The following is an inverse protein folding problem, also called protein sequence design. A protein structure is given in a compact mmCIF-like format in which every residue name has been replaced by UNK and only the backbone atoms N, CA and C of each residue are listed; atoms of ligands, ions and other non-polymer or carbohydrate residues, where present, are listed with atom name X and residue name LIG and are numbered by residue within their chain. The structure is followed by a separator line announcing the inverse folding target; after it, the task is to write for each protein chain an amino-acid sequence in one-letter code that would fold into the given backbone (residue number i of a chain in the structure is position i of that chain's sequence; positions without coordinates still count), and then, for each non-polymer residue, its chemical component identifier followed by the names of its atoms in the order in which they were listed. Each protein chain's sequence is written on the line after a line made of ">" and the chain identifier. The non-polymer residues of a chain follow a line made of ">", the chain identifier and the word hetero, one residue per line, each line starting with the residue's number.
data_IF_372912981594
#
_entry.id   IF_372912981594
#
_cell.length_a   1.000
_cell.length_b   1.000
_cell.length_c   1.000
_cell.angle_alpha   90.00
_cell.angle_beta   90.00
_cell.angle_gamma   90.00
#
_symmetry.space_group_name_H-M   'P 1'
#
loop_
_entity.id
_entity.type
_entity.pdbx_description
1 polymer ?
#
# COMPACT_ATOMS: atom_id res chain seq x y z
N UNK A 1 5.10 -2.03 29.28
CA UNK A 1 6.39 -1.48 27.81
C UNK A 1 6.18 -0.10 27.67
N UNK A 2 7.52 0.19 27.00
CA UNK A 2 7.14 1.32 26.52
C UNK A 2 6.93 1.45 25.25
N UNK A 3 5.73 2.40 24.56
CA UNK A 3 4.88 2.38 23.50
C UNK A 3 6.01 2.92 22.79
N UNK A 4 5.17 2.41 21.24
CA UNK A 4 6.08 2.75 20.29
C UNK A 4 6.77 4.32 20.26
N UNK A 5 7.31 4.92 19.57
CA UNK A 5 8.06 6.84 19.52
C UNK A 5 7.03 7.17 18.74
N UNK A 6 6.46 6.71 17.18
CA UNK A 6 5.83 7.91 16.55
C UNK A 6 4.49 7.16 16.62
N UNK A 7 4.09 5.85 15.93
CA UNK A 7 2.54 5.61 16.31
C UNK A 7 2.04 5.53 17.83
N UNK A 8 2.86 5.57 18.90
CA UNK A 8 2.54 5.32 20.16
C UNK A 8 1.71 4.05 20.25
N UNK A 9 1.83 3.28 19.58
CA UNK A 9 1.36 1.57 20.20
C UNK A 9 2.11 0.94 20.73
N UNK A 10 1.88 -0.15 21.42
CA UNK A 10 2.30 -1.40 22.42
C UNK A 10 2.20 -3.03 21.77
N UNK A 11 2.50 -4.01 21.99
CA UNK A 11 2.57 -5.02 21.88
C UNK A 11 0.61 -5.40 22.23
N UNK A 12 0.21 -6.02 21.38
CA UNK A 12 -1.90 -6.29 21.18
C UNK A 12 -2.16 -4.95 21.11
N UNK A 13 -1.86 -4.10 21.06
CA UNK A 13 -2.86 -2.78 20.63
C UNK A 13 -3.38 -3.00 18.94
N UNK A 14 -2.26 -4.06 18.23
CA UNK A 14 -2.54 -4.34 17.19
C UNK A 14 -2.85 -5.10 16.66
N UNK A 15 -3.63 -6.35 15.23
CA UNK A 15 -3.68 -7.35 14.49
C UNK A 15 -2.41 -7.54 13.73
N UNK A 16 -2.06 -9.03 13.10
CA UNK A 16 -0.67 -9.11 12.46
C UNK A 16 -1.32 -8.64 10.99
N UNK A 17 -1.98 -8.52 10.59
CA UNK A 17 -2.84 -8.12 9.66
C UNK A 17 -3.26 -6.28 9.52
N UNK A 18 -2.66 -5.11 8.43
CA UNK A 18 -2.78 -4.11 8.71
C UNK A 18 -2.40 -3.42 7.34
N UNK A 19 -3.75 -2.53 6.85
CA UNK A 19 -4.30 -1.65 5.74
C UNK A 19 -4.07 -0.35 6.26
N UNK A 20 -2.80 0.08 5.22
CA UNK A 20 -1.66 1.46 5.30
C UNK A 20 -2.21 2.57 4.74
N UNK A 21 -3.42 3.17 4.68
CA UNK A 21 -3.80 4.38 3.80
C UNK A 21 -2.49 5.45 4.01
N UNK A 22 -2.28 6.54 3.45
CA UNK A 22 -1.82 7.73 3.76
C UNK A 22 -2.52 8.56 4.66
N UNK A 23 -3.46 9.03 3.86
CA UNK A 23 -4.23 9.53 5.00
C UNK A 23 -5.11 9.51 6.18
N UNK A 24 -4.62 10.26 7.23
CA UNK A 24 -5.48 9.78 8.51
C UNK A 24 -6.70 9.91 9.08
N UNK A 25 -7.38 10.49 7.87
CA UNK A 25 -8.82 10.97 7.95
C UNK A 25 -9.46 9.42 7.50
N UNK A 26 -9.06 8.41 5.96
CA UNK A 26 -9.40 7.11 5.88
C UNK A 26 -9.48 6.32 6.87
N UNK A 27 -8.43 6.20 7.74
CA UNK A 27 -8.38 5.03 9.10
C UNK A 27 -9.72 4.95 9.75
N UNK A 28 -10.44 6.09 10.02
CA UNK A 28 -12.40 5.75 10.50
C UNK A 28 -13.06 4.93 9.41
N UNK A 29 -12.85 5.46 7.61
CA UNK A 29 -13.34 4.97 6.79
C UNK A 29 -13.31 3.20 6.75
N UNK A 30 -11.52 2.88 7.04
CA UNK A 30 -11.30 1.65 6.73
C UNK A 30 -11.89 1.01 7.68
N UNK A 31 -11.30 1.16 9.39
CA UNK A 31 -12.26 0.83 10.20
C UNK A 31 -13.39 0.50 10.69
N UNK A 32 -14.87 1.30 9.79
CA UNK A 32 -15.93 1.60 9.72
C UNK A 32 -15.95 -0.16 9.16
N UNK A 33 -15.58 -1.34 8.36
CA UNK A 33 -15.78 -2.10 7.48
C UNK A 33 -15.22 -3.52 8.62
N UNK A 34 -14.42 -3.30 9.69
CA UNK A 34 -14.31 -4.06 10.74
C UNK A 34 -15.37 -4.12 12.15
N UNK A 35 -15.49 -5.36 12.59
CA UNK A 35 -16.29 -5.65 13.79
C UNK A 35 -15.64 -5.37 14.88
N UNK A 36 -16.33 -4.13 15.39
CA UNK A 36 -16.11 -3.73 16.88
C UNK A 36 -14.72 -3.22 16.52
N UNK A 37 -14.63 -2.11 15.83
CA UNK A 37 -13.58 -1.38 15.60
C UNK A 37 -12.93 0.20 16.77
N UNK A 38 -11.44 -0.08 17.40
CA UNK A 38 -11.37 0.73 18.34
C UNK A 38 -10.33 1.43 17.79
N UNK A 39 -10.27 2.98 18.29
CA UNK A 39 -9.16 3.78 18.22
C UNK A 39 -7.98 3.42 18.84
N UNK A 40 -7.25 3.00 18.90
CA UNK A 40 -5.84 2.50 19.90
C UNK A 40 -4.85 3.88 19.77
N UNK A 41 -4.48 4.42 18.71
CA UNK A 41 -3.48 5.47 18.83
C UNK A 41 -3.63 6.42 17.93
N UNK A 42 -3.59 7.70 18.58
CA UNK A 42 -3.02 9.17 17.82
C UNK A 42 -2.20 9.52 17.87
N UNK A 43 -0.78 9.86 16.76
CA UNK A 43 0.12 10.41 17.42
C UNK A 43 0.57 11.08 15.83
N UNK A 44 0.91 12.77 15.87
CA UNK A 44 1.15 13.10 14.27
C UNK A 44 0.37 12.73 12.97
N UNK A 45 1.25 12.55 12.02
CA UNK A 45 0.16 11.75 11.27
C UNK A 45 -0.18 10.61 11.24
N UNK A 46 0.23 9.01 12.59
CA UNK A 46 -0.54 8.69 12.48
C UNK A 46 -1.55 7.63 13.47
N UNK A 47 -2.65 7.27 12.85
CA UNK A 47 -4.26 7.18 13.77
C UNK A 47 -4.10 5.69 13.35
N UNK A 48 -4.02 5.27 14.39
CA UNK A 48 -4.34 3.62 14.58
C UNK A 48 -5.67 3.00 14.83
N UNK A 49 -6.64 2.37 14.16
CA UNK A 49 -7.54 1.82 14.55
C UNK A 49 -7.35 0.45 14.51
N UNK A 50 -8.11 -1.01 15.09
CA UNK A 50 -8.18 -1.64 15.37
C UNK A 50 -9.49 -2.23 15.65
N UNK A 51 -9.77 -3.88 14.97
CA UNK A 51 -11.21 -4.32 15.08
C UNK A 51 -10.79 -5.64 14.80
N UNK A 52 -12.00 -6.49 13.93
CA UNK A 52 -11.76 -7.77 13.60
C UNK A 52 -12.17 -7.87 12.38
N UNK A 53 -11.90 -9.04 10.86
CA UNK A 53 -12.48 -9.59 9.96
C UNK A 53 -12.29 -10.88 10.42
N UNK A 54 -13.65 -11.32 9.77
CA UNK A 54 -13.42 -13.20 10.07
C UNK A 54 -13.39 -13.79 11.50
N UNK A 55 -13.20 -13.02 12.55
CA UNK A 55 -12.37 -12.77 14.02
C UNK A 55 -11.19 -12.82 14.29
N UNK A 56 -10.94 -12.74 12.97
CA UNK A 56 -8.95 -12.42 13.35
C UNK A 56 -8.86 -10.87 13.56
N UNK A 57 -8.20 -10.47 14.36
CA UNK A 57 -7.59 -8.94 14.81
C UNK A 57 -7.08 -8.44 13.58
N UNK A 58 -7.29 -7.14 13.03
CA UNK A 58 -7.12 -6.58 11.97
C UNK A 58 -7.33 -5.21 12.10
N UNK A 59 -5.82 -4.52 11.80
CA UNK A 59 -5.72 -3.20 11.62
C UNK A 59 -5.86 -2.16 10.75
N UNK A 60 -6.05 -1.02 10.95
CA UNK A 60 -5.53 0.32 10.31
C UNK A 60 -4.63 1.46 10.61
N UNK A 61 -3.70 1.43 10.07
CA UNK A 61 -2.80 2.79 10.49
C UNK A 61 -2.50 4.17 9.34
N UNK A 62 -2.54 4.60 9.70
CA UNK A 62 -2.12 5.80 8.63
C UNK A 62 -0.31 6.11 8.46
N UNK A 63 0.18 6.11 7.38
CA UNK A 63 1.67 6.16 7.25
C UNK A 63 1.84 7.72 6.71
N UNK A 64 1.13 8.57 6.90
CA UNK A 64 1.30 9.89 6.35
C UNK A 64 1.63 10.11 4.57
N UNK A 65 2.53 11.00 4.28
CA UNK A 65 2.89 11.09 2.91
C UNK A 65 4.41 10.56 2.68
N UNK A 66 5.01 9.70 1.60
CA UNK A 66 5.90 9.73 1.21
C UNK A 66 6.64 8.79 2.25
N UNK A 67 7.93 8.51 1.03
CA UNK A 67 9.09 6.92 1.70
C UNK A 67 9.61 7.13 3.67
N UNK A 68 9.64 8.39 3.62
CA UNK A 68 10.49 8.44 5.16
C UNK A 68 9.13 7.39 6.22
N UNK A 69 8.36 8.24 6.22
CA UNK A 69 6.49 8.54 7.04
C UNK A 69 6.52 6.98 6.96
N UNK A 70 5.89 6.15 5.75
CA UNK A 70 5.89 4.95 5.81
C UNK A 70 6.72 4.41 5.87
N UNK A 71 7.98 4.61 5.74
CA UNK A 71 9.24 3.79 7.16
C UNK A 71 9.50 3.03 8.36
N UNK A 72 8.68 4.53 9.04
CA UNK A 72 8.28 4.67 10.29
C UNK A 72 7.10 3.81 10.66
N UNK A 73 6.17 3.93 9.98
CA UNK A 73 5.29 2.99 9.99
C UNK A 73 5.57 1.45 10.23
N UNK A 74 5.90 1.15 9.13
CA UNK A 74 5.80 -0.51 9.15
C UNK A 74 7.30 -0.56 9.83
N UNK A 75 7.99 0.11 10.01
CA UNK A 75 9.50 -0.60 11.37
C UNK A 75 8.54 -0.20 12.65
N UNK A 76 7.74 0.30 12.98
CA UNK A 76 6.87 0.49 14.39
C UNK A 76 6.00 -0.76 14.33
N UNK A 77 5.15 -0.75 13.74
CA UNK A 77 4.14 -1.85 13.47
C UNK A 77 4.73 -3.33 13.60
N UNK A 78 5.54 -3.54 12.06
CA UNK A 78 6.03 -4.96 12.85
C UNK A 78 7.02 -5.04 14.19
N UNK A 79 6.85 -3.79 14.69
CA UNK A 79 8.12 -4.54 15.88
C UNK A 79 7.13 -4.86 16.96
N UNK A 80 5.97 -4.42 16.74
CA UNK A 80 4.48 -5.25 17.75
C UNK A 80 3.70 -5.76 17.38
N UNK A 81 4.10 -6.69 16.18
CA UNK A 81 3.63 -8.33 15.73
C UNK A 81 3.26 -8.15 14.49
N UNK A 82 2.80 -7.04 13.89
CA UNK A 82 2.11 -7.29 12.41
C UNK A 82 3.27 -7.57 11.29
N UNK A 83 2.73 -8.58 10.32
CA UNK A 83 3.25 -8.88 9.30
C UNK A 83 2.82 -9.43 8.44
N UNK A 84 1.75 -9.01 8.03
CA UNK A 84 1.11 -8.61 6.74
C UNK A 84 0.55 -7.41 6.40
N UNK A 85 0.79 -6.68 5.77
CA UNK A 85 1.00 -5.07 5.08
C UNK A 85 -0.36 -5.09 3.64
N UNK A 86 -1.15 -4.27 3.56
CA UNK A 86 -1.88 -3.69 2.35
C UNK A 86 -1.89 -2.25 2.18
N UNK A 87 -0.95 -1.84 1.67
CA UNK A 87 -1.21 0.37 0.87
C UNK A 87 -2.70 0.29 0.35
N UNK A 88 -3.13 1.42 1.11
CA UNK A 88 -4.27 1.30 0.66
C UNK A 88 -3.88 3.08 0.19
N UNK A 89 -4.01 3.38 -1.34
CA UNK A 89 -3.55 5.00 -2.03
C UNK A 89 -4.37 5.37 -2.92
N UNK A 90 -3.82 6.50 -3.54
CA UNK A 90 -4.16 7.30 -4.71
C UNK A 90 -3.20 7.39 -5.46
N UNK A 91 -3.29 7.27 -6.29
CA UNK A 91 -2.23 7.27 -7.96
C UNK A 91 -2.53 7.97 -8.81
N UNK A 92 -1.36 9.01 -9.78
CA UNK A 92 -1.81 9.11 -11.32
C UNK A 92 -1.61 7.87 -12.44
N UNK A 93 -2.27 7.88 -12.76
CA UNK A 93 -2.37 6.44 -13.94
C UNK A 93 -0.89 7.29 -14.74
N UNK A 94 -0.53 6.45 -15.54
CA UNK A 94 0.87 6.63 -16.45
C UNK A 94 0.62 5.70 -18.14
N UNK A 95 -0.53 5.05 -17.94
CA UNK A 95 -0.85 4.56 -19.42
C UNK A 95 -1.84 5.43 -19.80
N UNK A 96 -1.94 5.31 -21.64
CA UNK A 96 -2.95 6.02 -22.01
C UNK A 96 -4.35 5.24 -21.96
N UNK A 97 -4.54 3.75 -21.78
CA UNK A 97 -5.85 3.31 -21.65
C UNK A 97 -6.36 3.20 -20.14
N UNK A 98 -5.92 3.87 -19.38
CA UNK A 98 -6.39 3.99 -17.62
C UNK A 98 -7.47 5.30 -17.98
N UNK A 99 -8.09 4.92 -17.15
CA UNK A 99 -9.29 6.14 -16.68
C UNK A 99 -9.04 6.23 -15.04
N UNK A 100 -9.45 7.78 -14.96
CA UNK A 100 -9.82 7.63 -13.07
C UNK A 100 -10.59 7.21 -12.84
N UNK A 101 -10.54 5.82 -11.75
CA UNK A 101 -11.69 5.65 -10.81
C UNK A 101 -11.32 3.86 -11.00
N UNK A 102 -10.31 3.44 -12.13
CA UNK A 102 -9.80 2.53 -12.25
C UNK A 102 -8.51 2.28 -11.10
N UNK A 103 -8.76 0.62 -10.39
CA UNK A 103 -7.94 0.58 -9.29
C UNK A 103 -5.82 -0.11 -9.92
N UNK A 104 -5.22 0.70 -9.38
CA UNK A 104 -3.55 -0.17 -9.91
C UNK A 104 -3.35 -0.81 -9.01
N UNK A 105 -3.15 -1.89 -8.97
CA UNK A 105 -2.08 -3.52 -8.41
C UNK A 105 -1.17 -3.25 -8.52
N UNK A 106 -0.63 -2.81 -7.43
CA UNK A 106 1.31 -2.98 -7.71
C UNK A 106 1.89 -3.90 -7.73
N UNK A 107 2.81 -4.69 -8.53
CA UNK A 107 3.42 -5.80 -8.65
C UNK A 107 5.30 -5.59 -7.99
N UNK A 108 5.28 -4.56 -8.12
CA UNK A 108 6.90 -3.87 -8.22
C UNK A 108 6.73 -2.65 -7.72
N UNK A 109 7.90 -1.82 -7.43
CA UNK A 109 8.30 -0.22 -7.64
C UNK A 109 9.19 -0.08 -7.79
N UNK A 110 9.67 1.19 -8.89
CA UNK A 110 10.72 1.89 -8.76
C UNK A 110 10.96 2.59 -7.84
N UNK A 111 12.39 2.57 -7.86
CA UNK A 111 12.79 3.33 -6.27
C UNK A 111 13.26 4.33 -6.61
N UNK A 112 12.33 5.49 -7.05
CA UNK A 112 13.13 6.86 -7.68
C UNK A 112 12.58 7.74 -6.44
N UNK A 113 13.14 7.49 -4.89
CA UNK A 113 13.30 7.89 -3.37
C UNK A 113 14.24 7.78 -3.20
N UNK A 114 14.64 8.50 -2.02
CA UNK A 114 15.78 8.64 -0.98
C UNK A 114 15.88 7.24 0.02
N UNK A 115 14.60 7.32 0.66
CA UNK A 115 14.59 6.65 1.91
C UNK A 115 14.79 5.15 1.91
N UNK A 116 14.86 4.24 0.58
CA UNK A 116 15.14 2.72 0.62
C UNK A 116 16.74 2.64 0.24
N UNK A 117 17.20 3.80 -0.38
CA UNK A 117 18.48 3.47 -0.21
C UNK A 117 19.56 3.24 0.88
N UNK A 118 18.95 3.73 2.27
CA UNK A 118 19.66 3.43 3.60
C UNK A 118 19.26 2.28 3.92
N UNK A 119 18.38 1.14 3.24
CA UNK A 119 18.28 -0.15 3.62
C UNK A 119 18.72 -0.97 2.74
N UNK A 120 18.62 -0.42 1.34
CA UNK A 120 19.27 -1.35 0.31
C UNK A 120 19.78 -0.78 -0.75
N UNK A 121 20.91 -1.64 -1.53
CA UNK A 121 21.36 -0.97 -3.00
C UNK A 121 20.41 -0.73 -3.68
N UNK A 122 20.68 0.34 -4.61
CA UNK A 122 19.34 1.07 -5.60
C UNK A 122 19.15 -0.53 -6.88
N UNK A 123 19.85 -1.29 -7.16
CA UNK A 123 19.57 -2.65 -7.83
C UNK A 123 18.87 -3.69 -7.46
N UNK A 124 18.30 -3.73 -6.06
CA UNK A 124 17.41 -4.63 -5.43
C UNK A 124 16.38 -3.88 -5.89
N UNK A 125 15.48 -4.85 -6.06
CA UNK A 125 14.14 -4.68 -6.65
C UNK A 125 12.86 -4.56 -5.22
N UNK A 126 11.97 -3.61 -5.39
CA UNK A 126 11.19 -3.12 -4.59
C UNK A 126 9.79 -4.07 -5.26
N UNK A 127 9.76 -5.20 -4.65
CA UNK A 127 8.52 -6.40 -5.12
C UNK A 127 7.54 -6.99 -4.12
N UNK A 128 6.29 -6.85 -4.71
CA UNK A 128 5.49 -7.42 -3.57
C UNK A 128 5.39 -8.35 -3.69
N UNK A 129 4.96 -9.22 -2.23
CA UNK A 129 4.11 -10.12 -1.73
C UNK A 129 3.29 -11.10 -3.05
N UNK A 130 3.41 -12.56 -3.44
CA UNK A 130 2.74 -13.02 -4.64
C UNK A 130 1.41 -13.10 -4.02
N UNK A 131 1.04 -13.46 -3.01
CA UNK A 131 0.27 -13.90 -1.94
C UNK A 131 -0.95 -12.72 -1.87
N UNK A 132 0.07 -11.90 -1.68
CA UNK A 132 -1.06 -10.07 -1.64
C UNK A 132 -1.81 -9.40 -2.80
N UNK A 133 -0.46 -9.72 -3.94
CA UNK A 133 -0.85 -9.37 -5.15
C UNK A 133 -2.00 -10.65 -5.83
N UNK A 134 -2.36 -11.72 -5.75
CA UNK A 134 -3.35 -12.72 -5.93
C UNK A 134 -4.78 -12.36 -4.94
N UNK A 135 -4.44 -11.96 -3.63
CA UNK A 135 -5.57 -11.94 -3.09
C UNK A 135 -6.05 -10.31 -3.44
N UNK A 136 -5.65 -9.50 -4.15
CA UNK A 136 -6.09 -8.26 -4.53
C UNK A 136 -6.77 -8.45 -5.68
N UNK A 137 -5.97 -9.04 -6.75
CA UNK A 137 -6.71 -9.38 -8.12
C UNK A 137 -8.01 -10.15 -8.05
N UNK A 138 -8.30 -10.88 -7.19
CA UNK A 138 -8.97 -12.18 -6.96
C UNK A 138 -10.01 -11.37 -6.39
N UNK A 139 -10.32 -10.04 -5.54
CA UNK A 139 -10.96 -9.68 -4.56
C UNK A 139 -11.71 -8.59 -5.48
N UNK A 140 -10.69 -7.94 -6.37
CA UNK A 140 -11.39 -6.67 -7.36
C UNK A 140 -11.88 -7.55 -8.56
N UNK A 141 -11.90 -8.28 -9.16
CA UNK A 141 -12.13 -9.22 -9.57
C UNK A 141 -13.93 -9.67 -9.22
N UNK A 142 -13.65 -10.43 -8.05
CA UNK A 142 -15.17 -10.16 -6.95
C UNK A 142 -15.93 -9.43 -6.93
N UNK A 143 -15.30 -8.24 -6.79
CA UNK A 143 -16.40 -6.86 -6.86
C UNK A 143 -16.83 -6.45 -7.77
N UNK A 144 -16.11 -6.75 -9.16
CA UNK A 144 -16.59 -6.42 -10.70
C UNK A 144 -15.51 -5.08 -11.01
N UNK A 145 -14.13 -4.38 -10.75
CA UNK A 145 -13.50 -3.05 -10.50
C UNK A 145 -12.56 -3.52 -11.34
N UNK A 146 -12.46 -2.36 -12.65
CA UNK A 146 -11.44 -2.69 -13.44
C UNK A 146 -9.99 -1.96 -12.66
N UNK A 147 -9.02 -3.22 -13.15
CA UNK A 147 -7.41 -3.36 -12.72
C UNK A 147 -6.51 -3.27 -13.54
N UNK A 148 -5.31 -2.40 -13.42
CA UNK A 148 -4.00 -2.51 -13.83
C UNK A 148 -3.18 -3.18 -12.95
N UNK A 149 -2.30 -4.10 -13.57
CA UNK A 149 -1.36 -4.69 -13.11
C UNK A 149 -0.11 -4.57 -13.05
N UNK A 150 0.74 -3.93 -12.46
CA UNK A 150 2.16 -3.84 -12.74
C UNK A 150 2.87 -3.05 -11.85
N UNK A 151 3.66 -2.15 -12.73
CA UNK A 151 5.32 -1.54 -11.89
C UNK A 151 4.28 0.26 -11.61
N UNK A 152 4.60 0.47 -10.08
CA UNK A 152 4.65 1.80 -10.04
C UNK A 152 5.59 2.80 -10.00
N UNK A 153 5.63 3.93 -10.06
CA UNK A 153 6.45 4.80 -10.37
C UNK A 153 6.72 5.33 -8.50
N UNK A 154 7.44 5.01 -7.81
CA UNK A 154 7.19 5.32 -6.26
C UNK A 154 8.49 6.73 -6.15
N UNK A 155 7.94 7.65 -5.79
CA UNK A 155 8.54 8.81 -5.84
C UNK A 155 8.81 9.86 -4.67
N UNK A 156 9.77 11.05 -4.12
CA UNK A 156 9.49 12.12 -3.21
C UNK A 156 9.26 13.45 -3.84
N UNK A 157 8.68 13.88 -4.76
CA UNK A 157 8.12 14.96 -5.18
C UNK A 157 6.96 14.76 -5.84
N UNK A 158 5.90 15.32 -5.16
CA UNK A 158 4.80 14.98 -6.21
C UNK A 158 4.75 16.66 -7.07
N UNK A 159 5.00 17.65 -6.99
CA UNK A 159 5.14 18.81 -7.62
C UNK A 159 6.31 18.49 -9.03
N UNK A 160 7.65 17.95 -8.79
CA UNK A 160 8.56 17.50 -9.79
C UNK A 160 7.51 16.85 -10.95
N UNK A 161 6.52 15.69 -10.80
CA UNK A 161 6.12 14.86 -11.24
C UNK A 161 4.53 15.80 -11.85
N UNK A 162 4.33 16.55 -10.99
CA UNK A 162 2.77 17.26 -11.49
C UNK A 162 3.05 18.90 -12.49
N UNK A 163 4.29 19.38 -11.73
CA UNK A 163 4.63 20.63 -12.39
C UNK A 163 5.72 20.70 -12.91
N UNK A 164 6.81 19.43 -13.56
CA UNK A 164 7.95 19.75 -13.90
C UNK A 164 8.67 20.82 -14.57
N UNK A 165 8.13 21.60 -15.26
CA UNK A 165 8.29 23.12 -15.80
C UNK A 165 8.65 24.04 -14.97
N UNK A 166 8.23 23.40 -14.06
CA UNK A 166 8.80 24.55 -12.27
C UNK A 166 9.98 24.51 -12.00
N UNK A 167 10.69 23.08 -12.35
CA UNK A 167 12.02 22.76 -11.83
C UNK A 167 13.23 23.49 -12.03
N UNK A 168 14.29 23.45 -11.57
CA UNK A 168 15.63 23.78 -12.13
C UNK A 168 16.00 22.19 -13.12
N UNK A 169 15.71 21.20 -13.22
CA UNK A 169 15.95 19.90 -13.70
C UNK A 169 14.38 19.66 -14.24
N UNK A 170 13.87 20.73 -15.16
CA UNK A 170 12.71 20.12 -15.80
C UNK A 170 12.91 18.83 -16.56
N UNK A 171 14.17 19.37 -17.65
CA UNK A 171 14.17 18.19 -18.65
C UNK A 171 14.54 17.11 -18.41
N UNK A 172 14.98 16.44 -17.37
CA UNK A 172 15.59 15.38 -16.37
C UNK A 172 14.99 14.66 -15.83
N UNK A 173 13.65 15.73 -15.50
CA UNK A 173 12.42 14.95 -14.91
C UNK A 173 11.29 14.69 -15.98
N UNK A 174 11.51 15.35 -17.00
CA UNK A 174 10.36 14.92 -17.99
C UNK A 174 10.83 13.50 -18.58
N UNK A 175 12.15 13.41 -19.20
CA UNK A 175 13.03 12.32 -19.89
C UNK A 175 12.90 11.32 -19.07
N UNK A 176 13.00 11.10 -17.64
CA UNK A 176 12.70 10.14 -17.03
C UNK A 176 11.14 9.90 -16.85
N UNK A 177 10.05 10.72 -16.75
CA UNK A 177 9.19 9.87 -17.02
C UNK A 177 8.78 9.51 -18.06
N UNK A 178 9.01 10.07 -19.48
CA UNK A 178 8.79 9.47 -21.05
C UNK A 178 9.31 7.91 -20.54
N UNK A 179 10.43 7.49 -20.03
CA UNK A 179 11.65 6.39 -19.79
C UNK A 179 10.58 5.21 -19.19
N UNK A 180 10.30 5.91 -17.85
CA UNK A 180 8.86 5.09 -17.07
C UNK A 180 7.41 4.55 -17.71
N UNK A 181 7.16 5.44 -18.37
CA UNK A 181 5.77 5.56 -19.61
C UNK A 181 6.24 4.44 -20.98
N UNK A 182 7.16 4.73 -20.79
CA UNK A 182 7.40 3.80 -22.20
C UNK A 182 8.35 2.10 -21.32
N UNK A 183 8.45 2.25 -20.45
CA UNK A 183 8.48 1.00 -19.41
C UNK A 183 7.75 0.35 -19.63
N UNK A 184 6.72 0.65 -19.19
CA UNK A 184 4.89 -0.09 -18.98
C UNK A 184 4.68 0.18 -17.57
N UNK A 185 5.13 1.22 -17.03
CA UNK A 185 5.03 1.63 -15.64
C UNK A 185 3.38 2.25 -15.74
N UNK A 186 2.65 1.80 -14.74
CA UNK A 186 0.89 1.64 -14.09
C UNK A 186 0.59 3.15 -14.23
N UNK A 187 1.40 3.19 -12.49
CA UNK A 187 1.13 4.16 -11.78
C UNK A 187 1.97 4.92 -11.21
N UNK A 188 2.04 6.41 -10.42
CA UNK A 188 3.20 6.87 -9.85
C UNK A 188 2.18 7.86 -8.77
N UNK A 189 3.27 7.38 -7.21
CA UNK A 189 2.43 7.19 -5.68
C UNK A 189 4.26 7.28 -5.04
N UNK A 190 3.78 7.61 -3.95
CA UNK A 190 5.07 8.12 -3.06
C UNK A 190 5.29 7.07 -1.90
N UNK A 191 4.87 5.81 -1.60
CA UNK A 191 5.55 4.72 -0.46
C UNK A 191 5.49 3.90 -0.95
N UNK A 192 4.94 2.81 -1.81
CA UNK A 192 5.19 1.79 -2.27
C UNK A 192 6.78 1.05 -2.10
N UNK A 193 7.43 1.56 -2.66
CA UNK A 193 9.15 1.49 -2.89
C UNK A 193 9.84 1.08 -1.55
N UNK A 194 9.30 1.92 -0.49
CA UNK A 194 10.09 1.43 0.64
C UNK A 194 9.12 0.21 1.41
N UNK A 195 7.60 0.50 1.24
CA UNK A 195 6.87 -0.73 1.83
C UNK A 195 7.52 -1.91 1.12
N UNK A 196 7.61 -2.17 0.00
CA UNK A 196 7.73 -3.39 -0.86
C UNK A 196 9.53 -3.75 -0.36
N UNK A 197 10.47 -2.66 -0.43
CA UNK A 197 11.88 -2.96 -0.02
C UNK A 197 11.88 -3.82 1.62
N UNK A 198 11.24 -3.18 2.46
CA UNK A 198 11.42 -3.35 4.14
C UNK A 198 9.89 -4.87 4.63
N UNK A 199 8.95 -5.17 3.18
CA UNK A 199 8.74 -6.17 3.10
C UNK A 199 9.75 -6.99 2.89
N UNK A 200 10.45 -7.03 1.69
CA UNK A 200 11.67 -8.12 1.68
C UNK A 200 12.69 -8.21 2.45
N UNK A 201 13.09 -7.34 3.39
CA UNK A 201 14.32 -7.31 4.60
C UNK A 201 13.56 -8.33 5.64
N UNK A 202 12.28 -8.03 5.92
CA UNK A 202 11.65 -8.45 7.03
C UNK A 202 10.89 -9.71 6.80
N UNK A 203 10.94 -10.34 6.03
CA UNK A 203 10.08 -11.35 5.50
C UNK A 203 8.39 -11.10 5.43
N UNK A 204 8.07 -9.98 5.22
CA UNK A 204 6.72 -9.53 5.83
C UNK A 204 5.67 -9.87 4.37
N UNK A 205 4.63 -10.34 4.16
CA UNK A 205 3.26 -10.42 3.45
C UNK A 205 3.39 -8.73 2.80
N UNK A 206 3.75 -7.83 2.07
CA UNK A 206 3.46 -6.37 1.60
C UNK A 206 3.14 -6.23 0.16
N UNK A 207 2.01 -5.81 0.01
CA UNK A 207 1.11 -5.47 -1.24
C UNK A 207 0.78 -4.13 -1.17
N UNK A 208 0.26 -3.20 -2.74
CA UNK A 208 -0.07 -2.10 -2.58
C UNK A 208 -1.07 -1.91 -3.28
N UNK A 209 -2.70 -1.39 -3.26
CA UNK A 209 -3.57 -0.80 -4.35
C UNK A 209 -3.14 0.37 -4.21
N UNK A 210 -4.13 1.13 -5.39
CA UNK A 210 -3.97 2.07 -4.94
C UNK A 210 -5.54 2.70 -6.29
N UNK A 211 -5.85 3.66 -6.22
CA UNK A 211 -7.02 4.41 -6.98
C UNK A 211 -6.11 5.51 -7.94
N UNK A 212 -6.39 4.90 -9.44
CA UNK A 212 -5.80 5.95 -10.14
C UNK A 212 -6.78 6.92 -10.47
N UNK A 213 -6.64 8.50 -9.59
CA UNK A 213 -7.63 9.43 -9.54
C UNK A 213 -7.43 10.16 -10.47
N UNK A 214 -5.96 10.27 -11.43
CA UNK A 214 -6.16 11.24 -12.72
C UNK A 214 -5.13 10.76 -13.63
N UNK A 215 -5.66 10.42 -14.52
CA UNK A 215 -4.71 9.99 -15.79
C UNK A 215 -3.77 11.76 -16.19
N UNK A 216 -2.33 11.63 -16.25
CA UNK A 216 -1.65 13.00 -16.58
C UNK A 216 -1.94 13.02 -18.18
N UNK A 217 -1.88 12.31 -18.72
CA UNK A 217 -1.52 12.24 -20.28
C UNK A 217 -3.21 12.94 -20.80
N UNK A 218 -4.05 12.96 -19.86
CA UNK A 218 -5.41 12.22 -20.46
C UNK A 218 -6.28 13.37 -19.38
N UNK A 219 -5.59 14.72 -19.22
CA UNK A 219 -6.79 15.86 -18.09
C UNK A 219 -8.01 15.70 -18.54
N UNK A 220 -8.60 15.73 -19.25
CA UNK A 220 -9.93 16.05 -19.86
C UNK A 220 -10.94 14.96 -19.41
N UNK A 221 -10.56 14.12 -18.85
CA UNK A 221 -11.29 12.63 -17.91
C UNK A 221 -11.44 12.95 -16.75
N UNK A 222 -10.83 14.00 -15.83
CA UNK A 222 -11.24 14.08 -15.04
C UNK A 222 -10.78 13.67 -13.50
N UNK A 223 -11.30 14.11 -12.76
CA UNK A 223 -10.28 13.51 -11.01
C UNK A 223 -11.50 12.48 -10.53
N UNK A 224 -11.07 11.23 -9.86
CA UNK A 224 -12.13 10.35 -9.01
C UNK A 224 -11.25 10.54 -7.91
N UNK A 225 -12.36 10.45 -7.25
CA UNK A 225 -11.92 10.90 -5.18
C UNK A 225 -12.16 9.85 -4.81
N UNK A 226 -13.62 9.00 -5.50
CA UNK A 226 -14.07 7.72 -4.39
C UNK A 226 -13.42 6.62 -4.25
N UNK A 227 -12.83 6.58 -2.95
CA UNK A 227 -12.03 5.52 -2.60
C UNK A 227 -12.50 4.23 -2.22
N UNK A 228 -13.55 4.49 -2.22
CA UNK A 228 -14.66 3.14 -1.94
C UNK A 228 -14.40 1.98 -2.44
N UNK A 229 -14.21 1.63 -3.63
CA UNK A 229 -13.34 0.61 -4.72
C UNK A 229 -11.73 0.42 -3.77
N UNK A 230 -11.00 0.68 -4.06
CA UNK A 230 -9.56 0.80 -3.32
C UNK A 230 -9.70 -0.17 -1.90
N UNK A 231 -10.98 0.96 -1.07
CA UNK A 231 -10.70 0.01 -0.17
C UNK A 231 -11.55 -1.26 0.90
N UNK A 232 -12.86 -1.27 -0.30
CA UNK A 232 -13.37 -2.26 -0.60
C UNK A 232 -12.61 -3.60 -0.85
N UNK A 233 -11.61 -3.41 -1.87
CA UNK A 233 -10.63 -4.27 -2.72
C UNK A 233 -9.91 -4.69 -1.48
N UNK A 234 -9.31 -3.88 -0.93
CA UNK A 234 -8.32 -4.00 0.17
C UNK A 234 -8.87 -5.18 1.40
N UNK A 235 -9.86 -4.49 1.90
CA UNK A 235 -11.03 -5.33 2.72
C UNK A 235 -11.22 -7.11 2.21
N UNK A 236 -11.43 -6.78 1.34
CA UNK A 236 -11.52 -8.31 0.92
C UNK A 236 -10.89 -9.67 0.43
N UNK A 237 -9.73 -8.67 0.16
CA UNK A 237 -8.04 -9.05 -0.27
C UNK A 237 -7.77 -9.63 1.98
N UNK A 238 -8.07 -8.89 2.67
CA UNK A 238 -7.43 -9.30 3.89
C UNK A 238 -8.25 -10.36 4.15
N UNK A 239 -9.96 -10.78 3.69
CA UNK A 239 -10.54 -11.78 3.65
C UNK A 239 -10.39 -12.87 3.22
N UNK A 240 -9.45 -12.77 2.02
CA UNK A 240 -8.73 -13.95 1.46
C UNK A 240 -7.56 -14.47 1.92
N UNK A 241 -6.85 -13.71 2.16
CA UNK A 241 -5.13 -13.96 2.75
C UNK A 241 -6.02 -14.96 4.21
N UNK A 242 -6.40 -14.26 5.08
CA UNK A 242 -7.07 -15.23 6.19
C UNK A 242 -7.59 -16.29 6.18
N UNK A 243 -8.59 -16.70 5.23
CA UNK A 243 -8.97 -18.34 4.92
C UNK A 243 -7.77 -18.79 4.58
N UNK A 244 -6.35 -18.35 3.61
CA UNK A 244 -5.62 -18.90 3.34
C UNK A 244 -4.66 -19.26 3.94
N UNK A 245 -4.54 -18.52 5.24
CA UNK A 245 -3.68 -18.80 6.53
C UNK A 245 -4.33 -19.95 7.50
N UNK A 246 -5.60 -19.84 7.42
CA UNK A 246 -6.49 -20.46 7.75
C UNK A 246 -6.61 -22.19 7.37
N UNK A 247 -5.83 -22.49 5.82
CA UNK A 247 -6.14 -23.91 5.07
C UNK A 247 -4.72 -24.53 5.28
N UNK A 248 -3.65 -23.02 5.17
CA UNK A 248 -2.03 -23.66 5.48
C UNK A 248 -2.30 -24.27 6.91
N UNK A 249 -2.90 -23.93 7.76
CA UNK A 249 -2.56 -24.62 9.14
C UNK A 249 -3.56 -25.98 9.17
N UNK A 250 -4.77 -26.00 8.93
CA UNK A 250 -5.41 -27.28 8.73
C UNK A 250 -4.20 -28.51 7.87
N UNK A 251 -4.01 -28.18 6.77
CA UNK A 251 -3.18 -28.89 5.86
C UNK A 251 -1.44 -29.48 7.08
N UNK A 252 -0.96 -28.51 7.41
CA UNK A 252 -0.02 -28.58 8.56
C UNK A 252 -0.26 -29.64 9.28
N UNK A 253 -1.35 -29.25 9.93
CA UNK A 253 -1.57 -30.51 10.93
C UNK A 253 -2.26 -31.98 10.79
N UNK A 254 -3.04 -31.79 9.66
CA UNK A 254 -3.18 -32.97 9.12
C UNK A 254 -1.87 -33.77 8.38
N UNK A 255 -0.91 -33.38 7.78
CA UNK A 255 0.11 -33.82 7.98
C UNK A 255 1.46 -34.38 8.71
N UNK A 256 1.38 -33.95 9.90
CA UNK A 256 1.74 -33.92 10.73
C UNK A 256 1.12 -35.75 12.06
N UNK A 257 0.06 -35.83 11.78
CA UNK A 257 -0.55 -36.81 12.08
C UNK A 257 -0.52 -38.12 11.01
N UNK A 258 -0.08 -37.97 9.69
CA UNK A 258 0.18 -39.17 9.13
C UNK A 258 1.50 -39.64 9.19
#
# INVERSE_FOLDING_TARGET
>A
MVKSHHLAIEPGDIGRFVILPGDPGRCKVIASHFNNPEKVAENREYVTYTGSILNEPVSVSSTGIGNPSAAIAIEELRAVGADTFIRVGTSGGMQPHQIPGDLAIITGSIRDEGTSKHYLPTEFPAVANIDVVIALREAAEKLGYNTHLGISHSKDSYFGQMAPERMPVANFLEERWKAWVQGGAICAEMESAILLTLGAIYRLRVGSITLIAINQDKPELGVSTDTAPVIKTAIEAIKLLIQLDHNNEKERINDKRN
#
